data_IF_578523972908
#
_entry.id   IF_578523972908
#
_cell.length_a   1.000
_cell.length_b   1.000
_cell.length_c   1.000
_cell.angle_alpha   90.00
_cell.angle_beta   90.00
_cell.angle_gamma   90.00
#
_symmetry.space_group_name_H-M   'P 1'
#
loop_
_entity.id
_entity.type
_entity.pdbx_description
1 polymer ?
#
# COMPACT_ATOMS: atom_id res chain seq x y z
N UNK A 1 0.42 18.73 1.86
CA UNK A 1 -0.37 17.54 1.59
C UNK A 1 0.83 16.83 0.73
N UNK A 2 1.56 15.73 1.09
CA UNK A 2 2.55 14.92 0.47
C UNK A 2 1.83 13.73 0.07
N UNK A 3 2.12 13.24 -1.44
CA UNK A 3 1.51 12.61 -2.33
C UNK A 3 2.61 11.41 -2.21
N UNK A 4 3.00 10.58 -2.45
CA UNK A 4 3.75 9.20 -2.60
C UNK A 4 2.82 8.55 -3.39
N UNK A 5 3.07 7.92 -4.52
CA UNK A 5 2.58 6.88 -5.21
C UNK A 5 2.98 5.33 -5.49
N UNK A 6 2.77 4.19 -5.30
CA UNK A 6 3.25 3.23 -6.03
C UNK A 6 2.26 2.18 -6.86
N UNK A 7 3.23 2.13 -7.99
CA UNK A 7 2.47 1.39 -9.32
C UNK A 7 2.05 -0.19 -8.86
N UNK A 8 1.04 -0.64 -9.06
CA UNK A 8 0.18 -2.09 -8.12
C UNK A 8 0.17 -2.84 -9.90
N UNK A 9 1.08 -3.57 -9.97
CA UNK A 9 1.44 -4.02 -11.22
C UNK A 9 0.51 -5.44 -11.11
N UNK A 10 -0.27 -5.41 -11.70
CA UNK A 10 -1.30 -6.88 -12.04
C UNK A 10 -1.32 -6.56 -13.37
N UNK A 11 -0.59 -7.80 -14.28
CA UNK A 11 -0.92 -8.14 -15.77
C UNK A 11 -0.29 -7.16 -17.06
N UNK A 12 0.17 -8.02 -17.68
CA UNK A 12 0.59 -7.05 -18.84
C UNK A 12 -0.59 -7.06 -20.05
N UNK A 13 -1.38 -6.99 -20.07
CA UNK A 13 -2.69 -6.90 -20.51
C UNK A 13 -3.97 -6.32 -19.83
N UNK A 14 -3.87 -5.20 -19.12
CA UNK A 14 -4.56 -5.21 -18.16
C UNK A 14 -4.86 -3.47 -18.24
N UNK A 15 -5.70 -2.58 -17.74
CA UNK A 15 -5.43 -1.43 -17.18
C UNK A 15 -4.21 -1.08 -16.22
N UNK A 16 -3.48 -0.38 -15.99
CA UNK A 16 -2.42 0.03 -15.45
C UNK A 16 -2.82 0.40 -13.81
N UNK A 17 -3.03 0.15 -12.75
CA UNK A 17 -3.28 0.52 -11.42
C UNK A 17 -2.12 1.02 -10.57
N UNK A 18 -2.54 1.92 -9.66
CA UNK A 18 -1.59 3.17 -8.85
C UNK A 18 -1.98 2.81 -7.56
N UNK A 19 -1.81 3.11 -6.47
CA UNK A 19 -2.31 3.65 -5.40
C UNK A 19 -1.31 5.00 -5.09
N UNK A 20 -2.08 5.97 -4.26
CA UNK A 20 -1.15 6.82 -3.69
C UNK A 20 -1.78 7.19 -2.24
N UNK A 21 -0.85 7.70 -1.60
CA UNK A 21 -0.65 8.12 -0.05
C UNK A 21 -1.12 9.58 0.11
N UNK A 22 -2.00 10.40 0.74
CA UNK A 22 -2.57 11.39 0.97
C UNK A 22 -2.24 11.72 2.11
N UNK A 23 -1.37 12.49 2.49
CA UNK A 23 -1.04 13.06 4.32
C UNK A 23 -1.64 14.02 4.48
N UNK A 24 -2.26 13.91 5.81
CA UNK A 24 -3.26 15.23 6.32
C UNK A 24 -2.92 14.64 8.56
N UNK A 25 -1.86 15.37 8.36
CA UNK A 25 -1.70 15.11 10.20
C UNK A 25 -1.91 13.89 10.77
N UNK A 26 -2.63 13.16 11.77
CA UNK A 26 -2.89 11.76 11.87
C UNK A 26 -3.85 11.00 11.20
N UNK A 27 -4.29 11.71 9.74
CA UNK A 27 -4.94 10.93 9.39
C UNK A 27 -3.87 11.00 7.65
N UNK A 28 -4.08 9.70 7.35
CA UNK A 28 -3.67 9.51 5.84
C UNK A 28 -4.84 8.65 4.75
N UNK A 29 -4.85 9.24 3.61
CA UNK A 29 -5.81 8.81 2.96
C UNK A 29 -4.97 7.51 1.74
N UNK A 30 -5.73 6.59 1.74
CA UNK A 30 -5.05 5.32 0.37
C UNK A 30 -6.17 5.70 -0.20
N UNK A 31 -5.58 6.24 -1.63
CA UNK A 31 -6.16 7.09 -2.85
C UNK A 31 -5.93 5.37 -4.02
N UNK A 32 -6.77 4.54 -4.10
CA UNK A 32 -6.71 3.78 -5.33
C UNK A 32 -7.32 4.37 -6.63
N UNK A 33 -6.12 3.91 -7.46
CA UNK A 33 -6.15 4.84 -9.38
C UNK A 33 -6.38 4.00 -10.20
N UNK A 34 -6.86 3.86 -11.75
CA UNK A 34 -6.91 3.09 -12.89
C UNK A 34 -6.23 3.89 -13.87
N UNK A 35 -5.28 3.85 -14.59
CA UNK A 35 -5.31 4.31 -15.99
C UNK A 35 -6.47 4.39 -16.89
N UNK A 36 -7.06 5.66 -17.41
CA UNK A 36 -8.24 5.17 -17.98
C UNK A 36 -7.83 5.97 -19.65
N UNK A 37 -6.29 6.47 -20.09
CA UNK A 37 -5.77 6.91 -20.78
C UNK A 37 -4.42 7.52 -20.95
N UNK A 38 -4.04 8.48 -21.85
CA UNK A 38 -3.22 9.62 -21.79
C UNK A 38 -3.47 11.13 -22.43
N UNK A 39 -2.83 11.60 -21.66
CA UNK A 39 -2.92 12.90 -22.59
C UNK A 39 -0.85 13.21 -22.68
N UNK A 40 -0.96 13.19 -23.53
CA UNK A 40 0.16 13.34 -24.45
C UNK A 40 0.85 12.41 -23.48
N UNK A 41 2.03 12.26 -23.34
CA UNK A 41 2.81 11.75 -22.44
C UNK A 41 2.71 11.08 -20.95
N UNK A 42 1.65 11.70 -20.67
CA UNK A 42 1.14 12.03 -19.02
C UNK A 42 -0.37 10.97 -19.15
N UNK A 43 0.02 9.83 -17.83
CA UNK A 43 -0.90 9.17 -17.55
C UNK A 43 -2.24 10.02 -16.85
N UNK A 44 -3.66 9.20 -17.38
CA UNK A 44 -4.81 9.88 -17.21
C UNK A 44 -5.53 8.88 -16.28
N UNK A 45 -5.68 8.95 -14.87
CA UNK A 45 -6.00 8.85 -13.23
C UNK A 45 -7.25 8.84 -13.08
N UNK A 46 -8.21 7.76 -13.08
CA UNK A 46 -9.76 7.83 -12.54
C UNK A 46 -9.37 6.96 -10.91
N UNK A 47 -9.68 7.66 -9.61
CA UNK A 47 -10.24 7.27 -8.67
C UNK A 47 -11.24 6.17 -8.62
N UNK A 48 -10.76 5.19 -8.29
CA UNK A 48 -11.56 4.00 -7.94
C UNK A 48 -12.26 3.54 -6.39
N UNK A 49 -11.68 3.98 -5.66
CA UNK A 49 -11.62 3.85 -4.01
C UNK A 49 -10.97 4.76 -3.42
N UNK A 50 -11.24 4.83 -2.10
CA UNK A 50 -10.15 5.32 -1.09
C UNK A 50 -11.09 5.29 -0.05
N UNK A 51 -9.84 4.75 0.72
CA UNK A 51 -10.20 5.32 2.44
C UNK A 51 -9.13 6.07 3.47
N UNK A 52 -9.83 6.17 4.27
CA UNK A 52 -9.35 7.15 4.90
C UNK A 52 -8.88 6.59 6.48
N UNK A 53 -7.27 6.61 6.14
CA UNK A 53 -7.24 5.86 8.16
C UNK A 53 -6.24 6.65 9.01
N UNK A 54 -6.89 6.64 10.11
CA UNK A 54 -6.75 7.56 11.52
C UNK A 54 -5.09 6.71 11.99
N UNK A 55 -4.22 6.84 12.15
CA UNK A 55 -3.05 6.63 12.80
C UNK A 55 -3.61 6.53 14.39
N UNK A 56 -2.74 5.67 14.82
CA UNK A 56 -3.46 5.03 16.04
C UNK A 56 -2.32 5.69 17.05
N UNK A 57 -1.01 6.23 16.33
CA UNK A 57 0.32 7.40 16.79
C UNK A 57 0.42 7.74 16.04
N UNK A 58 1.87 9.03 15.76
CA UNK A 58 2.84 10.02 14.68
C UNK A 58 3.67 8.44 14.27
N UNK A 59 4.44 7.74 14.77
CA UNK A 59 5.19 6.71 14.39
C UNK A 59 4.34 5.24 13.41
N UNK A 60 3.04 4.96 13.45
CA UNK A 60 2.56 4.40 12.41
C UNK A 60 2.30 5.08 11.22
N UNK A 61 2.96 4.53 10.12
CA UNK A 61 2.77 4.40 9.10
C UNK A 61 2.56 3.75 7.98
N UNK A 62 2.05 3.74 6.56
CA UNK A 62 1.19 3.10 5.62
C UNK A 62 2.53 2.41 4.72
N UNK A 63 2.64 1.36 5.10
CA UNK A 63 3.60 -0.10 4.18
C UNK A 63 3.58 -0.15 3.38
N UNK A 64 4.17 -0.18 2.23
CA UNK A 64 4.14 -0.50 0.50
C UNK A 64 3.84 -1.60 0.47
N UNK A 65 3.25 -2.16 -0.91
CA UNK A 65 3.54 -3.73 -1.37
C UNK A 65 4.76 -4.46 -1.44
N UNK A 66 5.48 -3.23 -1.85
CA UNK A 66 6.93 -3.44 -2.40
C UNK A 66 7.66 -4.26 -0.85
N UNK A 67 7.17 -4.06 0.24
CA UNK A 67 8.04 -4.69 1.40
C UNK A 67 6.91 -5.71 2.10
N UNK A 68 5.54 -5.76 1.75
CA UNK A 68 4.55 -6.50 2.26
C UNK A 68 4.06 -7.79 1.56
N UNK A 69 3.67 -8.35 2.53
CA UNK A 69 3.01 -9.85 2.00
C UNK A 69 2.19 -10.86 2.92
N UNK A 70 1.46 -11.41 2.30
CA UNK A 70 0.55 -12.05 3.40
C UNK A 70 0.24 -13.33 2.82
N UNK A 71 0.26 -14.05 4.06
CA UNK A 71 0.43 -15.35 3.97
C UNK A 71 -0.69 -16.25 3.50
N UNK A 72 -2.24 -15.48 3.48
CA UNK A 72 -3.57 -15.44 3.18
C UNK A 72 -3.35 -15.14 1.50
N UNK A 73 -3.06 -14.26 0.71
CA UNK A 73 -2.96 -13.46 -0.52
C UNK A 73 -1.72 -13.32 -1.10
N UNK A 74 -0.65 -14.67 -1.12
CA UNK A 74 0.66 -14.29 -1.71
C UNK A 74 0.98 -13.43 -2.92
N UNK A 75 -0.06 -13.87 -3.71
CA UNK A 75 0.07 -13.10 -4.98
C UNK A 75 -0.95 -11.39 -5.38
N UNK A 76 -0.88 -11.11 -4.35
CA UNK A 76 -1.50 -9.60 -3.59
C UNK A 76 -0.61 -9.11 -3.50
N UNK A 77 -0.89 -7.54 -4.06
CA UNK A 77 -0.31 -6.03 -3.17
C UNK A 77 -1.17 -5.48 -1.83
N UNK A 78 -0.77 -6.07 -0.86
CA UNK A 78 -0.70 -5.91 0.33
C UNK A 78 -0.24 -4.17 0.87
N UNK A 79 -1.33 -3.30 1.41
CA UNK A 79 -1.27 -2.22 2.07
C UNK A 79 -0.89 -2.88 3.39
N UNK A 80 -0.05 -1.97 4.32
CA UNK A 80 -0.28 -2.43 6.17
C UNK A 80 0.18 -0.93 6.62
N UNK A 81 -0.84 -1.17 7.92
CA UNK A 81 -0.75 0.39 8.88
C UNK A 81 0.01 -0.60 10.05
N UNK A 82 1.34 0.10 10.46
CA UNK A 82 2.35 -0.52 11.70
C UNK A 82 3.24 0.09 11.43
N UNK A 83 4.75 -0.26 12.40
CA UNK A 83 5.46 0.32 12.52
C UNK A 83 7.04 -0.37 11.69
N UNK A 84 7.73 0.13 10.69
CA UNK A 84 9.32 -0.37 10.46
C UNK A 84 10.19 -0.03 11.77
N UNK A 85 10.47 -1.07 12.39
CA UNK A 85 11.93 -1.19 13.09
C UNK A 85 12.86 -1.82 12.98
N UNK A 86 14.17 -1.40 12.98
CA UNK A 86 15.46 -1.83 12.40
C UNK A 86 15.68 -2.85 13.28
N UNK A 87 16.42 -4.33 12.55
CA UNK A 87 16.71 -5.37 13.45
C UNK A 87 18.16 -4.94 13.95
N UNK A 88 18.63 -5.99 14.46
CA UNK A 88 20.27 -5.89 14.70
C UNK A 88 21.07 -6.01 13.83
N UNK A 89 20.58 -6.93 12.48
CA UNK A 89 21.27 -7.45 11.36
C UNK A 89 21.00 -6.22 10.52
N UNK A 90 20.39 -4.98 10.83
CA UNK A 90 20.08 -3.80 9.83
C UNK A 90 18.82 -4.25 8.96
N UNK A 91 18.64 -5.24 8.99
CA UNK A 91 17.40 -5.12 8.29
C UNK A 91 16.43 -4.34 8.60
N UNK A 92 14.72 -4.11 8.19
CA UNK A 92 13.86 -3.46 8.88
C UNK A 92 12.81 -4.31 8.64
N UNK A 93 11.98 -4.87 9.91
CA UNK A 93 10.48 -5.41 10.23
C UNK A 93 9.65 -4.78 10.49
N UNK A 94 8.69 -4.85 9.95
CA UNK A 94 7.02 -4.00 10.58
C UNK A 94 6.77 -4.91 12.26
N UNK A 95 6.50 -3.92 13.21
CA UNK A 95 5.89 -4.32 14.28
C UNK A 95 4.63 -3.55 14.79
N UNK A 96 3.81 -4.07 15.53
CA UNK A 96 2.61 -3.25 15.52
C UNK A 96 1.45 -2.88 14.62
N UNK A 97 1.54 -4.06 13.48
CA UNK A 97 0.51 -4.03 12.34
C UNK A 97 -0.52 -4.10 12.83
N UNK A 98 -1.54 -3.11 12.86
CA UNK A 98 -3.24 -2.56 13.25
C UNK A 98 -3.67 -2.97 12.18
N UNK A 99 -3.46 -2.76 11.31
CA UNK A 99 -4.88 -2.71 9.76
C UNK A 99 -3.85 -2.83 9.08
N UNK A 100 -4.79 -3.94 7.33
CA UNK A 100 -4.15 -4.21 6.59
C UNK A 100 -5.21 -4.15 5.09
N UNK A 101 -4.85 -4.01 3.97
CA UNK A 101 -5.52 -4.14 3.21
C UNK A 101 -4.49 -4.82 1.87
N UNK A 102 -5.72 -5.64 0.94
CA UNK A 102 -5.59 -5.64 -0.07
C UNK A 102 -6.01 -5.17 -1.34
N UNK A 103 -5.26 -4.56 -2.30
CA UNK A 103 -5.95 -4.59 -3.90
C UNK A 103 -7.06 -5.82 -4.00
N UNK A 104 -8.42 -5.57 -4.46
CA UNK A 104 -9.39 -6.52 -5.17
C UNK A 104 -9.18 -6.30 -6.41
N UNK A 105 -8.82 -6.23 -7.16
CA UNK A 105 -8.80 -6.58 -8.77
C UNK A 105 -10.17 -6.88 -9.19
N UNK A 106 -10.52 -7.79 -8.88
CA UNK A 106 -12.04 -8.11 -9.50
C UNK A 106 -13.12 -6.94 -9.38
N UNK A 107 -12.97 -6.31 -8.26
CA UNK A 107 -13.74 -5.04 -7.83
C UNK A 107 -13.31 -3.89 -7.92
N UNK A 108 -12.19 -3.48 -8.32
CA UNK A 108 -11.60 -2.42 -8.18
C UNK A 108 -11.54 -1.71 -7.27
N UNK A 109 -11.08 -2.63 -6.18
CA UNK A 109 -11.19 -1.56 -4.87
C UNK A 109 -10.25 -2.36 -3.59
N UNK A 110 -9.94 -1.34 -2.51
CA UNK A 110 -8.96 -1.52 -1.45
C UNK A 110 -10.45 -2.94 -0.36
N UNK A 111 -9.91 -3.59 -0.11
CA UNK A 111 -10.10 -4.98 0.68
C UNK A 111 -9.64 -5.00 2.01
N UNK A 112 -10.18 -4.36 3.32
CA UNK A 112 -9.70 -5.04 4.45
C UNK A 112 -9.38 -6.23 4.94
N UNK A 113 -8.23 -6.66 5.42
CA UNK A 113 -7.90 -8.42 5.56
C UNK A 113 -7.38 -8.82 7.20
N UNK A 114 -7.61 -9.30 7.62
CA UNK A 114 -7.03 -10.34 8.74
C UNK A 114 -5.77 -9.46 9.01
N UNK A 115 -4.94 -8.94 10.07
CA UNK A 115 -3.30 -8.79 10.17
C UNK A 115 -2.62 -9.40 10.56
N UNK A 116 -3.35 -10.98 10.76
CA UNK A 116 -2.57 -12.19 10.85
C UNK A 116 -2.09 -12.93 9.96
N UNK A 117 -0.90 -12.72 9.60
CA UNK A 117 -0.14 -13.66 8.64
C UNK A 117 0.63 -12.45 7.59
N UNK A 118 -0.04 -10.92 8.06
CA UNK A 118 0.67 -10.30 7.32
C UNK A 118 2.00 -9.69 8.16
N UNK A 119 3.30 -9.85 7.03
CA UNK A 119 4.49 -9.35 6.75
C UNK A 119 4.92 -8.27 6.17
N UNK A 120 5.24 -7.41 6.87
CA UNK A 120 6.57 -6.54 6.25
C UNK A 120 7.58 -6.30 6.45
N UNK A 121 8.72 -6.55 5.54
CA UNK A 121 10.02 -6.46 5.83
C UNK A 121 10.86 -5.86 4.56
N UNK A 122 12.01 -5.00 5.14
CA UNK A 122 13.45 -4.92 4.02
C UNK A 122 14.57 -5.29 4.55
N UNK A 123 15.02 -6.36 3.63
CA UNK A 123 16.29 -6.50 3.75
C UNK A 123 16.84 -5.72 4.66
N UNK A 124 18.33 -5.80 4.97
CA UNK A 124 19.14 -4.75 4.95
C UNK A 124 20.11 -5.16 3.85
N UNK A 125 20.53 -3.49 3.51
CA UNK A 125 21.44 -3.68 2.59
C UNK A 125 22.91 -3.78 3.02
N UNK A 126 23.36 -4.97 1.98
CA UNK A 126 24.51 -5.39 2.49
C UNK A 126 25.88 -4.01 2.51
#
# INVERSE_FOLDING_TARGET
MEVSGTALSAIAKGPAYAAAEIKCGAKLSLVLRRQTGMNGNLPVWTVLDQITISKPSPRHELLQPAYCSSSRFPDVAIFALGRMVEQPDGSYRSENVVKAWRFDIRRERLAGIPVDGVICALDGVD
#
